data_IF_882519295273
#
_entry.id   IF_882519295273
#
_cell.length_a   1.000
_cell.length_b   1.000
_cell.length_c   1.000
_cell.angle_alpha   90.00
_cell.angle_beta   90.00
_cell.angle_gamma   90.00
#
_symmetry.space_group_name_H-M   'P 1'
#
loop_
_entity.id
_entity.type
_entity.pdbx_description
1 polymer ?
#
# COMPACT_ATOMS: atom_id res chain seq x y z
N UNK A 1 11.40 3.73 23.14
CA UNK A 1 9.89 3.48 23.29
C UNK A 1 9.91 2.99 24.73
N UNK A 2 8.91 3.03 25.73
CA UNK A 2 8.69 2.10 26.77
C UNK A 2 8.14 0.69 26.45
N UNK A 3 8.46 -0.14 27.04
CA UNK A 3 7.90 -1.75 26.65
C UNK A 3 6.60 -2.05 26.21
N UNK A 4 5.36 -1.08 27.11
CA UNK A 4 3.98 -1.49 26.67
C UNK A 4 3.83 -0.54 25.38
N UNK A 5 4.68 0.22 24.75
CA UNK A 5 4.26 0.97 23.91
C UNK A 5 4.84 0.26 22.46
N UNK A 6 6.31 -0.56 22.80
CA UNK A 6 6.90 -1.70 22.20
C UNK A 6 5.94 -2.68 21.89
N UNK A 7 5.15 -3.56 22.74
CA UNK A 7 4.32 -4.89 22.62
C UNK A 7 3.62 -4.39 22.39
N UNK A 8 2.63 -3.00 22.17
CA UNK A 8 1.28 -2.44 21.45
C UNK A 8 1.55 -2.40 19.81
N UNK A 9 2.82 -1.86 19.48
CA UNK A 9 3.15 -1.31 17.94
C UNK A 9 3.76 -2.95 17.87
N UNK A 10 4.08 -3.77 18.04
CA UNK A 10 4.71 -5.42 17.21
C UNK A 10 3.98 -5.96 18.01
N UNK A 11 3.83 -6.55 18.97
CA UNK A 11 3.06 -7.53 19.65
C UNK A 11 4.85 -8.41 20.52
N UNK A 12 5.66 -7.55 20.63
CA UNK A 12 6.99 -8.15 20.81
C UNK A 12 7.96 -7.30 21.70
N UNK A 13 8.36 -7.90 23.00
CA UNK A 13 9.15 -7.46 23.47
C UNK A 13 10.78 -7.12 23.32
N UNK A 14 11.30 -6.21 24.44
CA UNK A 14 12.66 -6.18 24.00
C UNK A 14 13.65 -7.01 24.07
N UNK A 15 13.28 -8.17 24.50
CA UNK A 15 14.30 -9.61 24.22
C UNK A 15 14.34 -10.00 22.96
N UNK A 16 12.92 -10.07 22.59
CA UNK A 16 12.48 -10.65 21.34
C UNK A 16 13.21 -9.76 19.91
N UNK A 17 13.16 -8.18 20.15
CA UNK A 17 13.86 -7.53 19.24
C UNK A 17 15.40 -7.38 19.40
N UNK A 18 16.19 -7.92 20.18
CA UNK A 18 17.40 -7.72 20.79
C UNK A 18 18.25 -8.91 20.00
N UNK A 19 16.90 -10.53 20.24
CA UNK A 19 16.99 -11.47 19.52
C UNK A 19 17.00 -11.30 17.67
N UNK A 20 16.22 -10.69 17.66
CA UNK A 20 15.65 -10.36 15.96
C UNK A 20 17.19 -9.56 15.39
N UNK A 21 17.56 -8.75 16.33
CA UNK A 21 18.64 -7.90 16.11
C UNK A 21 19.86 -8.95 15.74
N UNK A 22 20.33 -10.03 16.50
CA UNK A 22 21.15 -10.42 16.72
C UNK A 22 21.05 -11.57 15.43
N UNK A 23 19.98 -11.94 15.29
CA UNK A 23 19.63 -12.97 13.97
C UNK A 23 19.72 -12.08 12.94
N UNK A 24 19.42 -10.73 12.86
CA UNK A 24 19.63 -9.56 12.42
C UNK A 24 21.28 -9.38 11.78
N UNK A 25 22.22 -9.26 12.84
CA UNK A 25 23.50 -9.22 12.54
C UNK A 25 24.34 -10.67 12.03
N UNK A 26 23.95 -11.81 12.51
CA UNK A 26 24.38 -13.24 12.52
C UNK A 26 24.46 -13.48 10.69
N UNK A 27 22.99 -13.31 10.03
CA UNK A 27 22.43 -12.82 8.74
C UNK A 27 23.54 -12.69 7.56
N UNK A 28 24.69 -13.12 7.69
CA UNK A 28 25.95 -13.01 6.61
C UNK A 28 25.83 -14.24 5.94
N UNK A 29 24.86 -15.08 5.98
CA UNK A 29 24.78 -16.41 5.50
C UNK A 29 23.32 -16.71 5.14
N UNK A 30 22.77 -17.85 3.78
CA UNK A 30 21.46 -17.29 3.45
C UNK A 30 20.54 -18.56 4.03
N UNK A 31 21.17 -19.88 4.44
CA UNK A 31 20.57 -20.71 5.04
C UNK A 31 19.63 -20.34 6.52
N UNK A 32 20.35 -19.17 7.39
CA UNK A 32 19.34 -19.10 8.88
C UNK A 32 18.37 -17.95 8.10
N UNK A 33 18.86 -17.28 7.25
CA UNK A 33 18.27 -15.62 6.70
C UNK A 33 17.27 -16.91 6.29
N UNK A 34 16.97 -17.78 5.27
CA UNK A 34 15.89 -18.41 4.86
C UNK A 34 14.43 -19.10 6.18
N UNK A 35 15.26 -19.66 6.88
CA UNK A 35 14.55 -19.95 8.83
C UNK A 35 13.86 -18.69 8.57
N UNK A 36 14.40 -17.69 9.24
CA UNK A 36 14.14 -16.74 9.95
C UNK A 36 12.78 -16.14 9.07
N UNK A 37 13.12 -15.46 7.46
CA UNK A 37 12.11 -15.54 6.68
C UNK A 37 10.49 -16.15 6.74
N UNK A 38 10.85 -17.72 6.95
CA UNK A 38 9.82 -18.73 7.02
C UNK A 38 8.99 -18.67 8.24
N UNK A 39 9.82 -18.84 9.18
CA UNK A 39 8.98 -18.36 10.50
C UNK A 39 8.19 -17.04 10.72
N UNK A 40 8.98 -15.85 10.13
CA UNK A 40 8.31 -14.84 9.92
C UNK A 40 6.77 -15.13 9.37
N UNK A 41 6.92 -15.11 7.89
CA UNK A 41 5.72 -15.69 7.02
C UNK A 41 5.00 -16.64 7.71
N UNK A 42 5.13 -17.33 8.33
CA UNK A 42 4.07 -18.41 9.20
C UNK A 42 3.69 -18.07 10.33
N UNK A 43 4.38 -17.24 11.51
CA UNK A 43 4.17 -16.98 12.32
C UNK A 43 3.83 -15.49 12.38
N UNK A 44 4.41 -14.57 11.66
CA UNK A 44 3.76 -12.99 11.85
C UNK A 44 2.61 -12.83 10.71
N UNK A 45 3.33 -13.44 9.38
CA UNK A 45 2.76 -11.99 8.61
C UNK A 45 0.93 -13.13 8.48
N UNK A 46 0.90 -14.10 8.82
CA UNK A 46 -0.77 -14.76 8.25
C UNK A 46 -1.45 -13.80 9.71
N UNK A 47 -1.04 -13.75 11.03
CA UNK A 47 -1.43 -12.97 11.70
C UNK A 47 -2.08 -11.46 11.71
N UNK A 48 -1.14 -10.78 10.88
CA UNK A 48 -1.26 -9.15 10.66
C UNK A 48 -1.12 -8.30 9.40
N UNK A 49 -1.09 -9.48 8.47
CA UNK A 49 -0.95 -9.05 6.82
C UNK A 49 -1.59 -9.47 6.02
N UNK A 50 -2.75 -9.22 4.92
CA UNK A 50 -3.12 -10.20 4.16
C UNK A 50 -4.33 -9.77 4.46
N UNK A 51 -5.08 -9.24 3.09
CA UNK A 51 -6.86 -9.43 3.46
C UNK A 51 -7.62 -10.37 4.07
N UNK A 52 -7.10 -10.82 4.66
CA UNK A 52 -8.27 -12.48 5.70
C UNK A 52 -8.12 -11.44 7.05
N UNK A 53 -6.91 -10.89 7.55
CA UNK A 53 -6.58 -10.83 8.69
C UNK A 53 -7.68 -9.88 9.18
N UNK A 54 -8.48 -8.90 8.77
CA UNK A 54 -9.41 -7.98 9.38
C UNK A 54 -10.71 -8.25 8.74
N UNK A 55 -11.64 -8.61 9.22
CA UNK A 55 -12.99 -8.54 8.88
C UNK A 55 -13.15 -7.38 7.85
N UNK A 56 -14.14 -7.21 6.74
CA UNK A 56 -14.58 -5.95 6.04
C UNK A 56 -14.97 -5.21 7.25
N UNK A 57 -15.85 -5.41 7.53
CA UNK A 57 -16.63 -5.11 9.07
C UNK A 57 -16.23 -4.34 9.98
N UNK A 58 -14.62 -4.63 9.94
CA UNK A 58 -13.40 -4.11 11.33
C UNK A 58 -12.96 -2.84 10.49
N UNK A 59 -12.88 -2.83 9.11
CA UNK A 59 -11.94 -1.98 8.39
C UNK A 59 -13.21 -0.62 7.89
N UNK A 60 -14.24 -1.21 7.73
CA UNK A 60 -15.26 0.07 7.74
C UNK A 60 -15.42 0.80 9.34
N UNK A 61 -15.72 0.41 10.38
CA UNK A 61 -16.32 0.33 11.37
C UNK A 61 -15.10 1.52 11.87
N UNK A 62 -13.70 1.06 12.50
CA UNK A 62 -12.54 0.99 12.88
C UNK A 62 -11.35 1.44 12.44
N UNK A 63 -11.54 1.28 11.10
CA UNK A 63 -10.09 1.60 9.84
C UNK A 63 -10.59 3.30 9.14
N UNK A 64 -11.66 3.22 8.91
CA UNK A 64 -12.23 4.15 8.34
C UNK A 64 -12.39 5.59 8.83
N UNK A 65 -11.36 6.93 8.74
CA UNK A 65 -11.26 8.04 9.01
C UNK A 65 -12.40 8.82 9.34
N UNK A 66 -12.63 9.36 10.36
CA UNK A 66 -13.79 10.73 10.60
C UNK A 66 -14.03 11.46 9.12
N UNK A 67 -12.59 12.20 8.95
CA UNK A 67 -12.42 12.91 7.99
C UNK A 67 -13.18 12.38 6.40
N UNK A 68 -12.92 11.27 6.41
CA UNK A 68 -13.16 10.51 5.44
C UNK A 68 -14.64 10.18 5.00
N UNK A 69 -14.69 9.39 6.08
CA UNK A 69 -16.81 9.44 6.70
C UNK A 69 -17.19 10.93 6.48
N UNK A 70 -16.87 11.52 6.77
CA UNK A 70 -17.61 13.55 6.88
C UNK A 70 -17.38 13.74 5.25
N UNK A 71 -16.87 13.75 4.80
CA UNK A 71 -16.41 14.11 3.37
C UNK A 71 -17.09 13.55 2.46
N UNK A 72 -17.13 12.29 2.37
CA UNK A 72 -17.41 11.63 0.83
C UNK A 72 -18.84 10.32 1.73
N UNK A 73 -19.56 10.82 3.04
CA UNK A 73 -20.70 9.59 3.47
C UNK A 73 -20.08 8.49 3.88
N UNK A 74 -19.12 8.06 4.00
CA UNK A 74 -18.91 6.46 4.00
C UNK A 74 -19.36 5.67 4.36
N UNK A 75 -20.52 6.11 5.11
CA UNK A 75 -21.33 5.03 6.43
C UNK A 75 -21.55 3.49 5.70
N UNK A 76 -21.02 2.80 6.28
CA UNK A 76 -21.08 1.06 5.24
C UNK A 76 -20.47 0.87 3.89
N UNK A 77 -19.87 1.89 3.45
CA UNK A 77 -18.64 1.42 2.71
C UNK A 77 -17.10 1.16 3.05
N UNK A 78 -16.43 0.02 2.24
CA UNK A 78 -15.25 -0.08 2.27
C UNK A 78 -14.76 1.17 1.64
N UNK A 79 -13.50 1.55 1.91
CA UNK A 79 -12.84 3.10 0.97
C UNK A 79 -10.90 2.55 1.78
N UNK A 80 -10.55 1.87 0.11
CA UNK A 80 -8.96 1.83 0.36
C UNK A 80 -8.11 3.01 -0.06
N UNK A 81 -7.31 3.34 0.11
CA UNK A 81 -5.74 4.12 -0.69
C UNK A 81 -4.98 2.79 -1.43
N UNK A 82 -4.75 2.98 -2.16
CA UNK A 82 -4.00 2.90 -3.47
C UNK A 82 -2.66 3.70 -3.89
N UNK A 83 -1.29 3.22 -3.48
CA UNK A 83 -0.50 3.82 -4.11
C UNK A 83 0.92 3.10 -4.12
N UNK A 84 1.74 3.07 -4.92
CA UNK A 84 2.81 2.70 -5.63
C UNK A 84 4.15 3.66 -4.95
N UNK A 85 4.90 3.15 -4.29
CA UNK A 85 6.14 3.77 -3.75
C UNK A 85 7.23 3.52 -4.01
N UNK A 86 8.30 4.38 -4.10
CA UNK A 86 9.86 3.73 -4.65
C UNK A 86 10.85 3.22 -3.64
N UNK A 87 11.31 2.19 -3.44
CA UNK A 87 12.43 1.72 -2.21
C UNK A 87 13.47 1.73 -2.86
N UNK A 88 14.52 2.02 -2.42
CA UNK A 88 15.86 2.75 -2.81
C UNK A 88 16.54 0.94 -2.27
N UNK A 89 16.76 -0.23 -3.01
CA UNK A 89 18.04 -1.24 -2.74
C UNK A 89 19.24 -0.99 -2.93
N UNK A 90 20.65 -1.88 -2.79
CA UNK A 90 21.70 -2.02 -2.83
C UNK A 90 21.82 -2.66 -3.88
N UNK A 91 23.01 -2.42 -4.48
CA UNK A 91 23.43 -3.60 -5.80
C UNK A 91 23.14 -5.06 -5.75
N UNK A 92 22.61 -5.49 -6.70
CA UNK A 92 21.84 -6.83 -6.07
C UNK A 92 23.08 -7.40 -7.23
N UNK A 93 23.54 -8.98 -6.25
CA UNK A 93 24.62 -9.99 -7.10
C UNK A 93 23.23 -10.81 -8.32
N UNK A 94 21.97 -10.57 -8.35
CA UNK A 94 21.78 -11.21 -9.39
C UNK A 94 21.44 -9.85 -10.85
N UNK A 95 22.43 -10.55 -11.40
CA UNK A 95 22.46 -9.24 -12.72
C UNK A 95 21.03 -8.95 -13.67
N UNK A 96 20.34 -10.18 -13.64
CA UNK A 96 18.94 -9.83 -13.86
C UNK A 96 17.73 -9.03 -13.63
N UNK A 97 17.71 -9.52 -12.20
CA UNK A 97 17.43 -8.21 -11.65
C UNK A 97 17.74 -6.61 -11.41
N UNK A 98 19.14 -6.83 -10.86
CA UNK A 98 19.66 -5.59 -11.06
C UNK A 98 19.52 -4.90 -12.58
N UNK A 99 19.33 -4.96 -13.77
CA UNK A 99 19.29 -4.50 -15.16
C UNK A 99 17.62 -3.97 -14.72
N UNK A 100 17.00 -5.39 -14.28
CA UNK A 100 15.64 -4.80 -14.46
C UNK A 100 14.76 -3.63 -13.13
N UNK A 101 15.48 -3.43 -11.81
CA UNK A 101 15.44 -2.61 -10.56
C UNK A 101 15.63 -1.41 -11.05
N UNK A 102 16.99 -1.15 -11.83
CA UNK A 102 17.62 0.15 -12.62
C UNK A 102 16.20 1.22 -12.94
N UNK A 103 16.29 1.90 -12.16
CA UNK A 103 15.38 3.37 -12.96
C UNK A 103 15.96 4.25 -13.99
N UNK A 104 15.87 4.30 -15.26
CA UNK A 104 16.74 5.33 -15.85
C UNK A 104 16.13 7.02 -15.22
N UNK A 105 15.27 7.30 -14.84
CA UNK A 105 15.20 8.23 -14.07
C UNK A 105 15.67 8.93 -13.06
N UNK A 106 15.28 7.93 -12.11
CA UNK A 106 15.78 8.17 -10.62
C UNK A 106 17.49 7.59 -10.42
N UNK A 107 18.02 6.83 -12.09
CA UNK A 107 19.46 6.84 -11.73
C UNK A 107 19.95 5.77 -11.01
N UNK A 108 19.16 5.26 -10.02
CA UNK A 108 19.45 4.27 -8.97
C UNK A 108 18.40 2.56 -9.41
N UNK A 109 19.16 1.50 -8.53
CA UNK A 109 18.16 0.49 -8.39
C UNK A 109 16.76 0.34 -7.26
N UNK A 110 16.07 0.41 -7.84
CA UNK A 110 14.20 0.36 -6.99
C UNK A 110 13.61 -0.42 -7.43
N UNK A 111 13.38 -0.87 -6.21
CA UNK A 111 12.03 -1.70 -6.30
C UNK A 111 10.44 -0.91 -6.11
N UNK A 112 9.24 -1.53 -6.63
CA UNK A 112 8.21 -0.50 -6.41
C UNK A 112 7.03 -1.02 -5.30
N UNK A 113 6.86 -1.01 -3.75
CA UNK A 113 6.55 -1.34 -3.13
C UNK A 113 4.68 -0.90 -3.28
N UNK A 114 3.55 -1.58 -3.99
CA UNK A 114 2.26 -1.49 -3.67
C UNK A 114 1.67 -1.61 -2.47
N UNK A 115 0.95 -0.20 -1.76
CA UNK A 115 0.66 -0.30 -0.16
C UNK A 115 -0.97 -0.49 -0.66
N UNK A 116 -1.52 -0.74 0.31
CA UNK A 116 -3.29 -0.72 -0.05
C UNK A 116 -3.45 -0.66 1.76
N UNK A 117 -3.94 0.70 1.80
CA UNK A 117 -4.32 1.05 2.90
C UNK A 117 -5.98 1.79 3.16
N UNK A 118 -6.27 1.80 4.08
CA UNK A 118 -7.73 2.55 4.64
C UNK A 118 -7.02 4.01 5.15
N UNK A 119 -8.46 4.92 5.19
CA UNK A 119 -8.42 6.30 4.97
C UNK A 119 -7.69 6.86 6.21
N UNK A 120 -7.20 5.86 7.44
CA UNK A 120 -6.68 6.41 8.89
C UNK A 120 -5.69 5.61 8.91
N UNK A 121 -4.79 5.17 7.61
CA UNK A 121 -3.52 4.83 7.66
C UNK A 121 -3.42 3.45 8.09
N UNK A 122 -4.31 2.34 8.02
CA UNK A 122 -3.86 1.09 8.33
C UNK A 122 -3.33 0.01 7.42
N UNK A 123 -2.54 -0.74 7.11
CA UNK A 123 -1.78 -1.15 6.37
C UNK A 123 -2.48 -2.63 5.64
N UNK A 124 -3.65 -2.81 5.04
CA UNK A 124 -4.32 -3.94 4.50
C UNK A 124 -3.21 -4.80 4.18
N UNK A 125 -2.82 -4.48 3.42
CA UNK A 125 -1.39 -5.13 2.69
C UNK A 125 -0.17 -4.13 1.76
N UNK A 126 1.07 -4.79 1.85
CA UNK A 126 1.60 -4.43 0.90
C UNK A 126 1.94 -5.34 0.11
N UNK A 127 1.89 -5.64 -1.10
CA UNK A 127 1.81 -6.28 -2.60
C UNK A 127 3.26 -6.22 -2.58
N UNK A 128 3.60 -7.62 -3.23
CA UNK A 128 5.20 -7.89 -3.55
C UNK A 128 6.09 -6.32 -4.47
N UNK A 129 6.91 -6.46 -3.80
CA UNK A 129 7.70 -5.56 -4.87
C UNK A 129 7.91 -5.54 -6.45
N UNK A 130 7.54 -4.32 -7.05
CA UNK A 130 6.97 -4.45 -8.71
C UNK A 130 8.80 -3.89 -9.37
N UNK A 131 8.86 -4.05 -10.55
CA UNK A 131 9.64 -3.73 -10.67
C UNK A 131 9.61 -2.32 -11.32
N UNK A 132 10.81 -1.04 -11.03
CA UNK A 132 10.40 0.20 -11.01
C UNK A 132 10.05 0.84 -12.41
N UNK A 133 9.71 -0.39 -13.44
CA UNK A 133 9.71 0.13 -14.67
C UNK A 133 7.85 -0.05 -14.70
N UNK A 134 7.37 -0.80 -14.44
CA UNK A 134 5.95 -0.93 -13.98
C UNK A 134 5.16 0.00 -13.34
N UNK A 135 4.19 0.81 -14.16
CA UNK A 135 3.16 2.22 -13.42
C UNK A 135 1.94 1.15 -12.82
N UNK A 136 1.43 2.49 -12.19
CA UNK A 136 0.38 1.91 -11.25
C UNK A 136 -0.78 1.49 -11.37
N UNK A 137 -0.82 1.58 -12.83
CA UNK A 137 -2.50 1.36 -13.65
C UNK A 137 -2.11 -0.27 -14.17
N UNK A 138 -0.53 -0.79 -14.66
CA UNK A 138 0.00 -1.91 -14.78
C UNK A 138 -0.65 -2.77 -13.78
N UNK A 139 0.20 -2.06 -12.49
CA UNK A 139 0.06 -2.74 -10.89
C UNK A 139 -1.13 -3.32 -11.02
N UNK A 140 -2.06 -2.62 -11.03
CA UNK A 140 -3.61 -2.68 -10.31
C UNK A 140 -4.21 -3.27 -11.49
N UNK A 141 -4.23 -3.32 -12.61
CA UNK A 141 -4.88 -4.65 -13.16
C UNK A 141 -4.05 -5.99 -13.34
N UNK A 142 -2.93 -5.87 -12.18
CA UNK A 142 -2.57 -8.02 -12.16
C UNK A 142 -3.10 -8.14 -10.56
N UNK A 143 -3.09 -6.67 -10.06
CA UNK A 143 -4.18 -6.73 -8.73
C UNK A 143 -5.50 -7.46 -8.87
N UNK A 144 -6.29 -6.67 -10.05
CA UNK A 144 -7.53 -7.35 -9.73
C UNK A 144 -7.61 -8.18 -10.73
N UNK A 145 -6.52 -9.36 -10.78
CA UNK A 145 -6.66 -10.46 -11.60
C UNK A 145 -7.09 -11.40 -10.71
N UNK A 146 -6.48 -11.58 -9.63
CA UNK A 146 -5.70 -12.32 -8.20
C UNK A 146 -7.72 -12.52 -7.50
N UNK A 147 -8.22 -13.25 -8.19
CA UNK A 147 -9.82 -13.69 -6.93
C UNK A 147 -9.27 -13.88 -5.62
N UNK A 148 -8.41 -14.02 -5.21
CA UNK A 148 -8.49 -14.29 -3.38
C UNK A 148 -7.42 -12.77 -3.07
N UNK A 149 -7.33 -12.16 -3.80
CA UNK A 149 -6.62 -10.29 -3.71
C UNK A 149 -7.75 -9.55 -3.06
N UNK A 150 -7.80 -8.55 -3.74
CA UNK A 150 -8.31 -6.97 -3.66
C UNK A 150 -9.97 -7.93 -3.77
N UNK A 151 -10.15 -8.77 -4.48
CA UNK A 151 -11.47 -8.87 -4.78
C UNK A 151 -12.18 -10.27 -3.54
N UNK A 152 -11.66 -10.03 -2.84
CA UNK A 152 -12.10 -11.00 -1.51
C UNK A 152 -12.64 -10.10 -0.75
N UNK A 153 -12.11 -8.73 -0.44
CA UNK A 153 -12.34 -7.79 0.69
C UNK A 153 -13.36 -6.53 -0.10
N UNK A 154 -13.01 -6.48 -1.51
CA UNK A 154 -13.91 -5.04 -1.95
C UNK A 154 -15.39 -6.07 -2.21
N UNK A 155 -16.32 -4.92 -2.32
CA UNK A 155 -17.79 -5.07 -2.83
C UNK A 155 -18.11 -4.38 -3.96
N UNK A 156 -19.05 -4.07 -4.83
CA UNK A 156 -19.46 -3.16 -5.93
C UNK A 156 -20.03 -1.95 -4.92
N UNK A 157 -19.53 -0.91 -5.31
CA UNK A 157 -20.33 0.55 -4.60
C UNK A 157 -19.05 0.78 -3.52
N UNK A 158 -18.00 0.26 -3.28
CA UNK A 158 -17.11 0.40 -2.18
C UNK A 158 -16.17 1.63 -2.94
N UNK A 159 -15.19 1.94 -1.96
CA UNK A 159 -14.59 3.49 -2.86
C UNK A 159 -13.12 3.16 -3.04
N UNK A 160 -12.41 3.43 -3.95
CA UNK A 160 -10.81 3.14 -4.23
C UNK A 160 -10.77 4.86 -4.31
N UNK A 161 -10.04 5.49 -3.41
CA UNK A 161 -9.00 6.45 -3.73
C UNK A 161 -7.27 5.80 -4.19
N UNK A 162 -7.28 6.85 -4.92
CA UNK A 162 -6.38 6.76 -6.35
C UNK A 162 -5.97 8.07 -6.60
N UNK A 163 -4.23 7.77 -7.06
CA UNK A 163 -3.59 9.14 -7.27
C UNK A 163 -4.03 9.06 -8.96
N UNK A 164 -3.09 10.13 -9.62
CA UNK A 164 -3.57 10.52 -11.25
C UNK A 164 -3.17 9.05 -12.45
N UNK A 165 -2.21 8.97 -11.87
CA UNK A 165 -1.44 7.47 -12.72
C UNK A 165 -2.05 6.33 -12.89
N UNK A 166 -3.13 6.14 -11.84
CA UNK A 166 -4.57 5.44 -12.20
C UNK A 166 -5.68 5.43 -13.05
N UNK A 167 -5.44 6.58 -14.12
CA UNK A 167 -6.19 6.74 -15.13
C UNK A 167 -6.64 5.82 -16.18
N UNK A 168 -5.41 5.24 -16.59
CA UNK A 168 -5.19 4.31 -17.70
C UNK A 168 -5.89 2.67 -17.08
N UNK A 169 -6.38 2.88 -15.74
CA UNK A 169 -7.32 1.64 -15.46
C UNK A 169 -8.61 2.02 -14.22
N UNK A 170 -8.40 3.51 -14.81
CA UNK A 170 -10.24 3.91 -13.77
C UNK A 170 -11.33 3.07 -14.53
N UNK A 171 -11.48 2.77 -15.95
CA UNK A 171 -12.12 1.93 -16.19
C UNK A 171 -12.53 0.56 -16.10
N UNK A 172 -11.36 -0.04 -16.01
CA UNK A 172 -11.50 -1.66 -15.15
C UNK A 172 -12.16 -1.65 -13.51
N UNK A 173 -11.72 -0.50 -12.84
CA UNK A 173 -11.85 -0.18 -11.84
C UNK A 173 -13.95 -0.47 -11.47
N UNK A 174 -14.01 1.08 -12.32
CA UNK A 174 -15.43 1.56 -12.62
C UNK A 174 -16.35 0.49 -13.06
N UNK A 175 -16.17 0.20 -13.91
CA UNK A 175 -17.02 -0.24 -15.11
C UNK A 175 -16.89 -1.75 -15.01
N UNK A 176 -15.71 -2.78 -14.61
CA UNK A 176 -15.49 -4.28 -14.63
C UNK A 176 -15.60 -4.66 -13.00
N UNK A 177 -15.43 -3.55 -12.10
CA UNK A 177 -15.19 -3.91 -10.96
C UNK A 177 -17.04 -3.31 -10.19
N UNK A 178 -17.53 -2.57 -10.29
CA UNK A 178 -18.50 -1.80 -10.41
C UNK A 178 -17.85 -0.65 -8.88
N UNK A 179 -16.25 -0.48 -8.39
CA UNK A 179 -16.07 0.57 -7.60
C UNK A 179 -16.36 1.92 -7.95
N UNK A 180 -16.60 2.50 -6.99
CA UNK A 180 -15.98 4.19 -7.07
C UNK A 180 -14.70 4.90 -6.97
N UNK A 181 -14.46 5.20 -7.79
CA UNK A 181 -13.42 6.20 -7.71
C UNK A 181 -13.22 7.66 -7.48
N UNK A 182 -12.35 7.82 -6.05
CA UNK A 182 -12.02 8.98 -5.97
C UNK A 182 -10.52 9.49 -6.59
N UNK A 183 -10.22 10.41 -7.10
CA UNK A 183 -9.26 10.53 -7.86
C UNK A 183 -9.36 12.17 -8.48
N UNK A 184 -7.70 13.12 -8.45
CA UNK A 184 -8.06 13.73 -8.67
C UNK A 184 -7.88 14.57 -9.96
N UNK A 185 -9.06 15.54 -10.22
CA UNK A 185 -9.64 15.82 -11.56
C UNK A 185 -8.15 16.33 -12.82
N UNK A 186 -8.28 15.68 -14.31
CA UNK A 186 -7.52 15.78 -15.03
C UNK A 186 -7.40 17.10 -15.81
N UNK A 187 -6.35 17.53 -15.90
CA UNK A 187 -6.95 19.41 -16.53
C UNK A 187 -6.82 19.12 -18.04
N UNK A 188 -6.00 17.88 -18.28
CA UNK A 188 -6.27 17.88 -19.79
C UNK A 188 -5.58 18.55 -20.53
N UNK A 189 -5.81 19.20 -21.74
CA UNK A 189 -5.87 20.52 -22.48
C UNK A 189 -5.89 21.77 -21.49
N UNK A 190 -6.90 21.96 -20.92
CA UNK A 190 -7.19 23.26 -20.43
C UNK A 190 -5.92 24.10 -19.65
N UNK A 191 -6.32 25.18 -19.46
CA UNK A 191 -5.44 25.70 -18.31
C UNK A 191 -5.38 25.65 -17.45
N UNK A 192 -6.72 25.39 -16.70
CA UNK A 192 -7.32 25.30 -15.40
C UNK A 192 -8.03 24.55 -15.10
N UNK A 193 -8.31 23.87 -13.81
CA UNK A 193 -9.38 23.54 -13.49
C UNK A 193 -10.72 24.20 -13.12
N UNK A 194 -12.00 23.44 -13.11
CA UNK A 194 -12.98 24.31 -12.27
C UNK A 194 -12.86 24.35 -10.89
N UNK A 195 -13.86 25.50 -10.21
CA UNK A 195 -13.34 25.56 -8.60
C UNK A 195 -13.77 24.45 -8.25
N UNK A 196 -15.17 23.56 -8.88
CA UNK A 196 -15.58 22.52 -8.99
C UNK A 196 -14.34 21.17 -8.41
N UNK A 197 -13.81 21.01 -9.82
CA UNK A 197 -12.82 20.33 -10.04
C UNK A 197 -11.80 20.05 -8.77
N UNK A 198 -11.12 21.82 -8.76
CA UNK A 198 -10.40 22.22 -7.72
C UNK A 198 -10.84 21.54 -6.41
N UNK A 199 -12.28 22.04 -5.89
CA UNK A 199 -12.13 21.86 -4.43
C UNK A 199 -12.82 20.28 -4.06
N UNK A 200 -12.92 19.47 -5.11
CA UNK A 200 -12.99 18.03 -4.83
C UNK A 200 -11.71 17.53 -4.85
N UNK A 201 -10.99 18.21 -5.84
CA UNK A 201 -9.23 17.56 -5.55
C UNK A 201 -8.55 17.49 -4.60
N UNK A 202 -8.61 18.87 -3.76
CA UNK A 202 -8.61 18.94 -2.54
C UNK A 202 -8.83 18.14 -1.67
N UNK A 203 -10.43 17.75 -1.51
CA UNK A 203 -11.09 16.41 -0.78
C UNK A 203 -10.17 15.04 -0.76
N UNK A 204 -10.13 14.99 -2.15
CA UNK A 204 -9.04 13.70 -2.52
C UNK A 204 -7.90 13.67 -2.04
N UNK A 205 -6.67 14.44 -1.95
CA UNK A 205 -6.18 14.59 -1.58
C UNK A 205 -6.15 14.64 0.07
N UNK A 206 -6.38 15.03 0.90
CA UNK A 206 -6.89 15.68 2.39
C UNK A 206 -6.53 14.13 2.70
N UNK A 207 -7.58 13.26 1.65
CA UNK A 207 -7.73 11.66 2.75
C UNK A 207 -6.77 10.69 2.08
N UNK A 208 -5.96 11.04 0.76
CA UNK A 208 -4.81 10.18 0.19
C UNK A 208 -3.58 10.29 0.90
N UNK A 209 -3.73 11.25 1.58
CA UNK A 209 -2.07 12.32 1.99
C UNK A 209 -1.65 10.57 3.15
N UNK A 210 -2.47 10.48 4.37
CA UNK A 210 -1.98 9.60 4.70
C UNK A 210 -1.18 8.35 4.29
N UNK A 211 -1.26 7.71 2.89
CA UNK A 211 -0.43 6.71 2.29
C UNK A 211 1.31 7.20 2.46
N UNK A 212 0.63 8.42 1.64
CA UNK A 212 2.51 9.92 1.91
C UNK A 212 3.29 9.36 3.35
N UNK A 213 2.46 9.75 4.15
CA UNK A 213 3.34 9.26 5.41
C UNK A 213 3.55 7.90 5.83
N UNK A 214 2.88 6.98 5.51
CA UNK A 214 3.16 5.74 5.86
C UNK A 214 4.57 5.27 4.74
N UNK A 215 4.53 5.66 3.57
CA UNK A 215 5.83 5.64 2.73
C UNK A 215 7.02 6.48 3.11
N UNK A 216 6.82 7.59 3.35
CA UNK A 216 7.74 8.24 4.52
C UNK A 216 7.94 7.49 5.75
N UNK A 217 7.27 6.73 5.99
CA UNK A 217 7.90 6.09 7.34
C UNK A 217 8.66 4.49 6.48
N UNK A 218 8.15 3.95 5.85
CA UNK A 218 8.84 2.99 5.28
C UNK A 218 10.22 3.40 4.37
N UNK A 219 10.41 3.95 3.66
CA UNK A 219 11.66 4.40 3.27
C UNK A 219 12.79 5.45 3.70
N UNK A 220 12.61 5.38 4.73
CA UNK A 220 13.83 5.56 6.19
C UNK A 220 14.55 5.10 6.31
#
# INVERSE_FOLDING_TARGET
>A
LSEERLYVFTSLNWENLIELREMMTSMRNSYKTNTVIKSFEKDILLLHFGFTVFSREELIENQTSTIAKKLYNLNSKLALIFDGTYVHHQKSLNHEYQRRSYSGQNRKPLCKPFTITTTNGYIVETLRPYSANKNDAEIMKQVLKDPNGLKSILREGDICIVDRDFRDVKDDLIIMQGYTILMSALKGKRRQLTIIESNESRRVTKIRWVIEAIHGSIGK
#
